data_IF_897644726300
#
_entry.id   IF_897644726300
#
_cell.length_a   1.000
_cell.length_b   1.000
_cell.length_c   1.000
_cell.angle_alpha   90.00
_cell.angle_beta   90.00
_cell.angle_gamma   90.00
#
_symmetry.space_group_name_H-M   'P 1'
#
loop_
_entity.id
_entity.type
_entity.pdbx_description
1 polymer ?
#
# COMPACT_ATOMS: atom_id res chain seq x y z
N UNK A 1 -20.37 8.96 7.03
CA UNK A 1 -22.04 9.10 6.67
C UNK A 1 -22.60 9.37 7.75
N UNK A 2 -23.76 9.30 7.19
CA UNK A 2 -25.09 9.43 7.79
C UNK A 2 -25.96 8.29 9.37
N UNK A 3 -25.05 7.19 8.78
CA UNK A 3 -25.28 5.87 10.22
C UNK A 3 -25.17 6.57 11.34
N UNK A 4 -23.91 7.18 11.65
CA UNK A 4 -23.47 7.81 13.62
C UNK A 4 -24.74 8.63 13.48
N UNK A 5 -25.36 9.63 12.81
CA UNK A 5 -26.20 10.06 12.95
C UNK A 5 -27.79 10.72 12.61
N UNK A 6 -28.12 9.59 12.52
CA UNK A 6 -29.60 8.99 11.85
C UNK A 6 -30.05 7.87 12.80
N UNK A 7 -30.89 7.81 13.51
CA UNK A 7 -31.81 6.93 14.02
C UNK A 7 -32.07 5.62 13.36
N UNK A 8 -31.70 4.28 13.85
CA UNK A 8 -32.15 3.08 13.03
C UNK A 8 -33.60 3.04 12.25
N UNK A 9 -34.59 3.62 13.24
CA UNK A 9 -35.81 3.39 12.66
C UNK A 9 -36.28 4.48 11.83
N UNK A 10 -35.16 5.25 11.41
CA UNK A 10 -35.66 5.98 10.08
C UNK A 10 -35.51 4.92 8.73
N UNK A 11 -35.36 4.32 9.14
CA UNK A 11 -35.65 3.34 7.92
C UNK A 11 -34.92 3.69 6.76
N UNK A 12 -33.55 3.97 6.54
CA UNK A 12 -33.17 4.19 5.39
C UNK A 12 -32.64 3.11 5.11
N UNK A 13 -32.03 2.39 5.25
CA UNK A 13 -31.08 1.07 4.76
C UNK A 13 -32.72 0.00 4.43
N UNK A 14 -33.82 -0.43 5.02
CA UNK A 14 -34.73 -0.76 5.31
C UNK A 14 -35.59 -0.60 3.12
N UNK A 15 -35.44 1.10 3.34
CA UNK A 15 -36.16 1.93 1.96
C UNK A 15 -34.85 1.51 0.69
N UNK A 16 -33.74 1.42 1.09
CA UNK A 16 -33.02 0.89 0.37
C UNK A 16 -32.64 -0.61 -0.42
N UNK A 17 -32.50 -1.11 0.64
CA UNK A 17 -33.31 -2.78 0.50
C UNK A 17 -34.19 -3.13 -0.61
N UNK A 18 -35.59 -2.19 -0.45
CA UNK A 18 -36.23 -2.27 -1.07
C UNK A 18 -36.58 -1.99 -2.61
N UNK A 19 -35.58 -0.92 -2.72
CA UNK A 19 -35.48 -0.90 -4.04
C UNK A 19 -34.62 -1.16 -4.60
N UNK A 20 -33.11 -1.89 -3.89
CA UNK A 20 -32.68 -3.33 -4.50
C UNK A 20 -33.48 -4.26 -5.49
N UNK A 21 -34.48 -4.67 -4.22
CA UNK A 21 -35.16 -5.79 -4.31
C UNK A 21 -36.17 -5.46 -5.79
N UNK A 22 -36.67 -4.17 -6.34
CA UNK A 22 -37.56 -3.88 -7.10
C UNK A 22 -36.41 -4.06 -8.74
N UNK A 23 -35.14 -3.56 -8.45
CA UNK A 23 -34.05 -3.47 -9.72
C UNK A 23 -33.93 -4.78 -9.79
N UNK A 24 -33.51 -5.75 -8.64
CA UNK A 24 -33.65 -7.02 -9.55
C UNK A 24 -34.62 -7.61 -9.89
N UNK A 25 -35.90 -6.94 -9.29
CA UNK A 25 -37.21 -7.63 -10.28
C UNK A 25 -37.58 -7.53 -11.46
N UNK A 26 -37.23 -6.32 -11.27
CA UNK A 26 -37.38 -5.54 -12.97
C UNK A 26 -36.05 -5.97 -13.90
N UNK A 27 -35.25 -6.47 -13.37
CA UNK A 27 -33.71 -7.20 -14.32
C UNK A 27 -34.45 -8.42 -14.43
N UNK A 28 -35.81 -9.64 -13.88
CA UNK A 28 -35.52 -10.75 -13.76
C UNK A 28 -34.97 -11.48 -13.29
N UNK A 29 -33.91 -10.83 -12.28
CA UNK A 29 -32.81 -11.92 -11.33
C UNK A 29 -33.09 -12.01 -9.71
N UNK A 30 -34.55 -11.30 -9.36
CA UNK A 30 -34.80 -11.44 -8.04
C UNK A 30 -34.53 -12.88 -7.06
N UNK A 31 -34.62 -13.96 -8.07
CA UNK A 31 -34.92 -15.67 -7.22
C UNK A 31 -33.27 -15.74 -7.64
N UNK A 32 -32.19 -14.98 -8.01
CA UNK A 32 -31.04 -15.59 -7.95
C UNK A 32 -30.04 -14.75 -6.92
N UNK A 33 -29.13 -15.41 -5.99
CA UNK A 33 -27.96 -15.14 -5.29
C UNK A 33 -27.62 -13.48 -5.50
N UNK A 34 -27.83 -12.84 -4.55
CA UNK A 34 -27.06 -11.55 -4.50
C UNK A 34 -25.77 -11.08 -3.65
N UNK A 35 -25.04 -10.75 -4.71
CA UNK A 35 -23.27 -11.25 -4.45
C UNK A 35 -23.27 -10.04 -3.73
N UNK A 36 -22.75 -9.48 -2.72
CA UNK A 36 -22.06 -8.49 -1.97
C UNK A 36 -20.66 -8.38 -1.76
N UNK A 37 -19.93 -7.90 -1.55
CA UNK A 37 -18.08 -7.36 -1.02
C UNK A 37 -17.72 -7.25 -0.32
N UNK A 38 -18.27 -5.70 0.32
CA UNK A 38 -18.53 -5.23 1.46
C UNK A 38 -19.44 -4.11 1.45
N UNK A 39 -20.45 -5.00 2.58
CA UNK A 39 -21.63 -4.31 2.94
C UNK A 39 -21.44 -3.76 4.50
N UNK A 40 -22.32 -3.11 5.48
CA UNK A 40 -22.71 -2.53 6.62
C UNK A 40 -23.49 -3.50 7.14
N UNK A 41 -23.31 -3.93 7.91
CA UNK A 41 -24.52 -4.64 8.91
C UNK A 41 -25.81 -4.20 8.68
N UNK A 42 -26.63 -3.21 9.07
CA UNK A 42 -27.38 -3.12 8.95
C UNK A 42 -27.97 -2.85 7.32
N UNK A 43 -27.36 -2.95 6.66
CA UNK A 43 -27.68 -2.93 5.25
C UNK A 43 -27.80 -4.51 5.23
N UNK A 44 -26.84 -5.02 5.24
CA UNK A 44 -27.17 -6.90 4.91
C UNK A 44 -28.36 -7.02 5.76
N UNK A 45 -28.76 -6.59 7.06
CA UNK A 45 -29.75 -7.42 7.67
C UNK A 45 -31.14 -6.95 6.88
N UNK A 46 -31.34 -5.60 6.48
CA UNK A 46 -32.25 -5.34 5.67
C UNK A 46 -32.14 -5.92 4.31
N UNK A 47 -31.45 -6.33 3.69
CA UNK A 47 -31.70 -7.28 2.32
C UNK A 47 -32.06 -8.42 2.96
N UNK A 48 -31.31 -9.05 3.99
CA UNK A 48 -31.66 -10.76 4.37
C UNK A 48 -33.56 -10.48 4.44
N UNK A 49 -33.93 -9.47 5.41
CA UNK A 49 -35.28 -9.10 5.90
C UNK A 49 -36.26 -9.24 4.58
N UNK A 50 -35.93 -8.53 3.36
CA UNK A 50 -36.35 -8.90 2.22
C UNK A 50 -36.68 -10.00 1.33
N UNK A 51 -35.66 -10.57 1.81
CA UNK A 51 -35.92 -12.42 2.00
C UNK A 51 -34.60 -12.46 0.47
N UNK A 52 -33.99 -11.72 0.43
CA UNK A 52 -32.66 -11.88 -0.25
C UNK A 52 -31.73 -13.07 -0.11
N UNK A 53 -31.13 -13.88 -0.40
CA UNK A 53 -29.75 -14.55 -0.62
C UNK A 53 -28.79 -14.06 -0.57
N UNK A 54 -28.14 -13.06 0.31
CA UNK A 54 -27.13 -12.68 0.50
C UNK A 54 -25.79 -13.59 0.58
N UNK A 55 -24.93 -13.36 -0.50
CA UNK A 55 -23.57 -14.11 -0.25
C UNK A 55 -22.38 -13.26 -0.27
N UNK A 56 -21.19 -13.28 0.09
CA UNK A 56 -19.87 -13.20 0.21
C UNK A 56 -19.75 -13.75 -0.83
N UNK A 57 -18.97 -12.22 -1.51
CA UNK A 57 -18.47 -12.12 -3.09
C UNK A 57 -17.02 -11.30 -3.43
N UNK A 58 -16.51 -11.20 -2.41
CA UNK A 58 -14.91 -10.58 -1.95
C UNK A 58 -14.21 -11.56 -2.68
N UNK A 59 -13.81 -12.62 -2.55
CA UNK A 59 -12.93 -13.39 -3.96
C UNK A 59 -13.57 -13.32 -4.89
N UNK A 60 -14.19 -13.09 -5.51
CA UNK A 60 -14.79 -13.07 -7.00
C UNK A 60 -14.15 -12.09 -7.57
N UNK A 61 -14.81 -10.62 -6.65
CA UNK A 61 -13.68 -8.96 -7.11
C UNK A 61 -13.03 -8.94 -7.12
N UNK A 62 -11.98 -9.57 -5.82
CA UNK A 62 -10.60 -9.66 -6.40
C UNK A 62 -10.19 -10.39 -7.08
N UNK A 63 -10.72 -11.65 -7.72
CA UNK A 63 -9.92 -12.39 -8.30
C UNK A 63 -10.60 -11.37 -9.98
N UNK A 64 -11.38 -11.01 -10.29
CA UNK A 64 -11.95 -9.81 -11.55
C UNK A 64 -11.15 -8.61 -11.82
N UNK A 65 -10.36 -8.06 -10.39
CA UNK A 65 -9.74 -6.98 -10.50
C UNK A 65 -7.81 -7.53 -10.53
N UNK A 66 -7.53 -8.46 -10.32
CA UNK A 66 -6.03 -9.11 -9.94
C UNK A 66 -5.40 -8.54 -11.71
N UNK A 67 -5.60 -8.73 -12.70
CA UNK A 67 -5.03 -8.98 -14.28
C UNK A 67 -5.68 -7.96 -14.44
N UNK A 68 -4.92 -7.02 -14.59
CA UNK A 68 -4.92 -5.01 -15.22
C UNK A 68 -5.11 -5.19 -16.65
N UNK A 69 -6.03 -4.39 -17.16
CA UNK A 69 -5.74 -3.67 -18.64
C UNK A 69 -4.74 -2.90 -18.80
N UNK A 70 -4.65 -2.70 -20.07
CA UNK A 70 -3.36 -1.45 -20.56
C UNK A 70 -3.66 -0.68 -20.34
N UNK A 71 -5.12 -0.17 -19.56
CA UNK A 71 -5.51 1.41 -19.69
C UNK A 71 -5.73 1.18 -18.43
N UNK A 72 -5.56 0.41 -17.73
CA UNK A 72 -5.46 0.47 -15.84
C UNK A 72 -4.30 0.32 -15.86
N UNK A 73 -3.10 -0.11 -16.27
CA UNK A 73 -1.24 -0.46 -16.30
C UNK A 73 -1.27 1.66 -16.37
N UNK A 74 -1.84 2.12 -17.56
CA UNK A 74 -1.67 3.39 -17.85
C UNK A 74 -2.01 4.49 -16.82
N UNK A 75 -3.17 4.65 -16.44
CA UNK A 75 -3.31 4.76 -14.92
C UNK A 75 -2.60 4.54 -13.67
N UNK A 76 -2.35 3.40 -13.49
CA UNK A 76 -1.69 3.14 -12.34
C UNK A 76 0.12 3.64 -12.47
N UNK A 77 0.48 4.05 -14.12
CA UNK A 77 1.67 4.68 -14.16
C UNK A 77 1.36 6.03 -13.85
N UNK A 78 0.70 6.26 -14.06
CA UNK A 78 0.83 7.57 -14.13
C UNK A 78 0.52 8.39 -12.49
N UNK A 79 -0.59 7.71 -11.63
CA UNK A 79 -0.38 7.70 -10.67
C UNK A 79 0.84 7.62 -9.42
N UNK A 80 1.56 6.62 -9.91
CA UNK A 80 2.87 5.98 -9.14
C UNK A 80 3.94 7.21 -9.79
N UNK A 81 4.00 8.04 -10.90
CA UNK A 81 4.36 9.31 -11.25
C UNK A 81 4.48 10.26 -10.75
N UNK A 82 3.38 10.61 -9.86
CA UNK A 82 2.48 11.68 -9.34
C UNK A 82 3.32 11.52 -7.95
N UNK A 83 3.43 10.22 -7.24
CA UNK A 83 4.37 10.27 -6.17
C UNK A 83 5.97 10.38 -6.36
N UNK A 84 6.25 9.72 -7.98
CA UNK A 84 7.92 9.93 -7.86
C UNK A 84 7.77 11.69 -7.74
N UNK A 85 7.01 12.81 -8.54
CA UNK A 85 7.18 13.97 -8.35
C UNK A 85 7.28 14.65 -6.67
N UNK A 86 6.21 13.63 -6.31
CA UNK A 86 6.48 14.07 -4.24
C UNK A 86 8.09 13.98 -3.69
N UNK A 87 8.64 13.19 -4.02
CA UNK A 87 9.85 11.98 -3.90
C UNK A 87 10.67 13.34 -4.20
N UNK A 88 10.66 14.08 -4.92
CA UNK A 88 11.61 14.80 -5.46
C UNK A 88 11.52 16.17 -4.77
N UNK A 89 10.19 16.53 -4.64
CA UNK A 89 9.46 17.87 -3.73
C UNK A 89 10.03 17.48 -2.40
N UNK A 90 9.92 16.31 -1.68
CA UNK A 90 10.50 15.70 -0.32
C UNK A 90 12.16 15.82 -0.43
N UNK A 91 12.93 15.55 -1.63
CA UNK A 91 14.31 15.95 -2.01
C UNK A 91 15.15 17.42 -1.76
N UNK A 92 13.88 18.03 -2.40
CA UNK A 92 14.84 19.56 -2.33
C UNK A 92 14.42 20.33 -0.96
N UNK A 93 13.22 19.74 -0.06
CA UNK A 93 12.66 20.81 1.02
C UNK A 93 13.10 20.16 2.13
N UNK A 94 13.47 18.81 2.53
CA UNK A 94 14.15 18.07 3.79
C UNK A 94 14.95 18.97 4.62
N UNK A 95 15.31 19.41 5.33
CA UNK A 95 16.04 19.71 6.01
C UNK A 95 15.82 19.75 7.49
N UNK A 96 16.82 19.78 8.37
CA UNK A 96 16.82 20.32 9.66
C UNK A 96 16.16 21.65 10.28
N UNK A 97 15.04 21.19 11.18
CA UNK A 97 14.25 21.89 11.42
C UNK A 97 12.65 22.18 11.03
N UNK A 98 12.50 21.58 9.92
CA UNK A 98 11.33 21.66 9.02
C UNK A 98 10.58 20.31 10.20
N UNK A 99 8.78 20.29 10.42
CA UNK A 99 8.47 19.42 10.75
C UNK A 99 8.09 18.33 10.15
N UNK A 100 7.49 16.94 10.88
CA UNK A 100 7.10 16.45 9.51
C UNK A 100 5.48 16.21 9.12
N UNK A 101 4.93 17.01 9.58
CA UNK A 101 3.54 17.28 9.05
C UNK A 101 3.53 18.60 8.42
N UNK A 102 4.23 19.18 7.99
CA UNK A 102 5.17 20.76 7.20
C UNK A 102 5.74 20.03 5.94
N UNK A 103 6.24 19.24 5.72
CA UNK A 103 6.49 18.13 4.66
C UNK A 103 5.81 17.38 4.05
N UNK A 104 4.42 16.91 5.05
CA UNK A 104 3.13 16.21 4.42
C UNK A 104 2.31 17.33 4.06
N UNK A 105 2.35 18.04 4.28
CA UNK A 105 1.31 19.38 3.88
C UNK A 105 1.72 20.08 2.46
N UNK A 106 2.93 20.36 2.32
CA UNK A 106 3.82 20.37 0.81
C UNK A 106 3.36 19.23 0.12
N UNK A 107 3.42 17.78 0.32
CA UNK A 107 2.99 16.46 -0.31
C UNK A 107 1.57 16.49 -0.73
N UNK A 108 0.58 17.08 0.00
CA UNK A 108 -0.54 16.72 -0.28
C UNK A 108 -1.06 17.82 -0.99
N UNK A 109 -0.48 19.49 -0.88
CA UNK A 109 -0.43 20.51 -1.91
C UNK A 109 -0.26 20.26 -3.40
N UNK A 110 0.89 19.45 -3.40
CA UNK A 110 1.67 18.54 -4.97
C UNK A 110 0.59 18.15 -5.40
N UNK A 111 0.19 16.42 -4.99
CA UNK A 111 -0.68 15.61 -5.21
C UNK A 111 -1.97 16.54 -6.40
N UNK A 112 -2.63 17.51 -5.03
CA UNK A 112 -3.99 17.64 -5.52
C UNK A 112 -3.83 19.05 -6.32
N UNK A 113 -2.54 19.76 -6.24
CA UNK A 113 -2.61 21.09 -7.74
C UNK A 113 -2.52 19.98 -8.97
N UNK A 114 -2.01 18.10 -9.25
CA UNK A 114 -1.43 18.00 -10.14
C UNK A 114 -2.42 16.62 -10.40
N UNK A 115 -3.89 16.75 -9.89
CA UNK A 115 -5.04 16.11 -10.15
C UNK A 115 -5.30 14.76 -9.54
N UNK A 116 -4.43 14.60 -7.75
CA UNK A 116 -5.06 13.60 -7.48
C UNK A 116 -6.43 13.36 -6.89
N UNK A 117 -7.06 12.83 -7.11
CA UNK A 117 -8.67 12.43 -6.44
C UNK A 117 -8.68 12.29 -5.59
N UNK A 118 -8.03 11.97 -4.28
CA UNK A 118 -7.69 11.68 -2.93
C UNK A 118 -6.40 11.23 -2.20
N UNK A 119 -5.92 12.07 -1.19
CA UNK A 119 -4.58 11.72 -0.73
C UNK A 119 -5.08 10.66 0.72
N UNK A 120 -4.91 9.35 0.34
CA UNK A 120 -5.33 8.47 0.88
C UNK A 120 -4.43 8.73 2.72
N UNK A 121 -3.30 8.52 2.56
CA UNK A 121 -2.02 8.70 3.70
C UNK A 121 -1.02 9.27 3.17
N UNK A 122 -0.04 10.07 4.19
CA UNK A 122 1.23 10.72 3.67
C UNK A 122 2.15 10.00 5.02
N UNK A 123 2.84 9.13 5.07
CA UNK A 123 3.44 8.45 6.42
C UNK A 123 4.64 9.35 6.52
N UNK A 124 5.37 10.22 7.36
CA UNK A 124 6.24 10.55 7.62
C UNK A 124 6.66 10.28 8.92
N UNK A 125 8.16 9.55 8.82
CA UNK A 125 8.97 8.85 9.93
C UNK A 125 10.56 9.11 9.89
N UNK A 126 10.44 10.04 11.43
CA UNK A 126 11.81 10.00 11.11
C UNK A 126 12.83 9.87 12.36
N UNK A 127 14.06 9.49 12.52
CA UNK A 127 14.61 9.18 13.42
C UNK A 127 14.52 8.08 14.47
N UNK A 128 14.72 7.84 15.57
CA UNK A 128 14.46 7.17 16.80
C UNK A 128 13.16 6.62 16.81
N UNK A 129 11.35 7.13 15.87
CA UNK A 129 10.48 6.60 15.85
C UNK A 129 10.63 5.70 14.10
N UNK A 130 11.30 5.65 13.64
CA UNK A 130 11.35 4.60 12.53
C UNK A 130 11.65 3.55 13.52
N UNK A 131 11.47 2.98 14.28
CA UNK A 131 11.70 1.30 15.00
C UNK A 131 10.78 1.63 16.39
N UNK A 132 9.56 0.80 16.12
CA UNK A 132 8.77 0.47 14.79
C UNK A 132 8.20 1.14 14.24
N UNK A 133 8.01 0.65 12.72
CA UNK A 133 7.47 1.33 11.49
C UNK A 133 5.96 1.64 11.64
N UNK A 134 5.61 3.42 12.60
CA UNK A 134 4.24 3.55 12.40
C UNK A 134 4.09 3.83 11.36
N UNK A 135 2.65 4.13 10.97
CA UNK A 135 1.84 4.76 9.56
C UNK A 135 0.94 5.80 10.24
N UNK A 136 2.11 7.17 10.36
CA UNK A 136 1.81 8.19 10.90
C UNK A 136 2.56 9.40 10.79
N UNK A 137 2.64 10.23 10.21
CA UNK A 137 2.85 11.49 10.76
C UNK A 137 3.04 12.27 12.48
N UNK A 138 3.80 13.37 12.57
CA UNK A 138 3.70 13.97 14.16
C UNK A 138 4.55 15.59 13.73
N UNK A 139 4.29 16.27 14.79
CA UNK A 139 4.84 17.55 14.75
C UNK A 139 6.37 17.63 14.82
N UNK A 140 7.08 16.11 15.06
CA UNK A 140 8.85 16.21 15.13
C UNK A 140 9.55 16.48 14.47
N UNK A 141 10.34 17.63 14.92
CA UNK A 141 11.24 18.06 13.79
C UNK A 141 12.46 17.22 13.49
N UNK A 142 12.66 17.45 12.47
CA UNK A 142 13.64 16.72 11.00
C UNK A 142 15.10 16.93 12.47
N UNK A 143 15.84 16.65 12.39
CA UNK A 143 17.56 16.59 13.23
C UNK A 143 18.82 16.17 12.11
N UNK A 144 19.76 16.88 12.26
CA UNK A 144 20.55 16.55 11.57
C UNK A 144 21.76 15.35 11.49
N UNK A 145 21.66 13.98 10.78
CA UNK A 145 21.49 12.67 10.83
C UNK A 145 20.40 11.71 10.56
N UNK A 146 19.28 12.69 10.95
CA UNK A 146 17.90 11.78 10.97
C UNK A 146 17.56 10.88 9.92
N UNK A 147 17.44 9.58 9.86
CA UNK A 147 16.81 8.69 8.69
C UNK A 147 15.46 8.92 8.44
N UNK A 148 14.83 9.38 7.35
CA UNK A 148 13.31 9.30 7.40
C UNK A 148 12.97 8.83 5.96
N UNK A 149 11.69 7.94 6.21
CA UNK A 149 10.92 7.16 5.48
C UNK A 149 9.66 7.44 5.20
N UNK A 150 9.22 7.58 4.28
CA UNK A 150 8.28 8.25 3.80
C UNK A 150 7.34 7.12 3.10
N UNK A 151 5.80 6.83 3.36
CA UNK A 151 5.01 6.56 2.32
C UNK A 151 3.72 7.34 1.94
N UNK A 152 3.97 7.48 0.74
CA UNK A 152 3.13 8.28 -0.20
C UNK A 152 1.69 7.77 -0.63
N UNK A 153 0.68 7.57 -0.20
CA UNK A 153 -0.42 6.82 -0.85
C UNK A 153 -1.63 7.90 -1.40
N UNK A 154 -1.88 8.01 -2.78
CA UNK A 154 -2.51 8.34 -3.26
C UNK A 154 -3.70 7.53 -4.29
N UNK A 155 -4.54 8.03 -4.90
CA UNK A 155 -5.60 7.85 -5.92
C UNK A 155 -5.55 8.80 -7.20
N UNK A 156 -5.45 8.49 -8.29
CA UNK A 156 -5.60 9.44 -9.12
C UNK A 156 -6.49 8.50 -10.46
N UNK A 157 -7.93 8.96 -10.84
CA UNK A 157 -8.85 8.55 -11.45
C UNK A 157 -9.45 7.22 -10.85
N UNK A 158 -9.71 7.42 -9.40
CA UNK A 158 -9.81 6.00 -9.17
C UNK A 158 -8.47 4.63 -8.73
N UNK A 159 -7.16 4.95 -9.22
CA UNK A 159 -6.69 4.08 -9.24
C UNK A 159 -5.49 4.34 -8.06
N UNK A 160 -5.04 3.45 -7.39
CA UNK A 160 -4.24 3.49 -6.63
C UNK A 160 -2.28 3.55 -6.20
N UNK A 161 -1.78 4.18 -5.70
CA UNK A 161 -0.54 3.65 -5.79
C UNK A 161 -0.01 3.72 -4.52
N UNK A 162 1.22 3.26 -3.69
CA UNK A 162 2.06 3.56 -2.54
C UNK A 162 2.97 3.10 -2.57
N UNK A 163 4.18 4.07 -2.13
CA UNK A 163 5.34 3.31 -1.97
C UNK A 163 6.73 4.08 -1.10
N UNK A 164 7.46 3.38 -0.36
CA UNK A 164 7.91 3.66 0.62
C UNK A 164 9.53 4.15 -0.20
N UNK A 165 10.05 5.48 0.41
CA UNK A 165 11.04 5.84 -0.27
C UNK A 165 11.86 6.32 1.63
N UNK A 166 13.15 6.07 1.88
CA UNK A 166 13.97 6.27 2.95
C UNK A 166 15.24 7.34 2.63
N UNK A 167 15.16 8.37 3.07
CA UNK A 167 16.16 9.57 3.22
C UNK A 167 16.92 9.78 4.39
N UNK A 168 18.09 10.54 4.14
CA UNK A 168 18.97 10.50 5.62
C UNK A 168 19.00 12.30 5.06
N UNK A 169 18.84 13.12 6.53
CA UNK A 169 19.10 14.48 6.81
C UNK A 169 20.16 14.76 6.90
N UNK A 170 21.14 15.88 5.93
CA UNK A 170 22.41 15.91 5.98
C UNK A 170 23.56 15.33 6.37
N UNK A 171 23.23 14.17 6.86
CA UNK A 171 24.39 12.89 6.94
C UNK A 171 23.47 11.56 7.25
N UNK A 172 24.04 10.42 7.03
CA UNK A 172 24.09 9.22 7.87
C UNK A 172 24.94 8.65 8.88
N UNK A 173 24.67 7.82 9.46
CA UNK A 173 26.00 6.67 10.03
C UNK A 173 25.98 5.27 9.14
N UNK A 174 26.80 4.80 9.87
CA UNK A 174 27.18 3.40 9.30
C UNK A 174 25.97 2.60 9.20
N UNK A 175 25.48 2.47 10.28
CA UNK A 175 24.53 1.62 10.78
C UNK A 175 23.24 1.58 9.86
N UNK A 176 22.84 3.37 9.30
CA UNK A 176 21.80 3.33 8.93
C UNK A 176 22.22 3.21 7.78
N UNK A 177 23.50 3.25 7.02
CA UNK A 177 23.85 2.62 5.70
C UNK A 177 23.41 1.55 5.24
N UNK A 178 24.14 0.56 6.53
CA UNK A 178 24.07 -0.57 6.27
C UNK A 178 22.63 -1.37 6.19
N UNK A 179 21.59 -0.90 7.34
CA UNK A 179 20.45 -1.04 7.00
C UNK A 179 19.40 -0.47 5.79
N UNK A 180 19.81 0.08 4.96
CA UNK A 180 19.47 0.75 3.67
C UNK A 180 20.28 -0.57 2.76
N UNK A 181 21.36 -0.69 3.14
CA UNK A 181 21.59 -1.59 1.57
C UNK A 181 21.08 -3.05 2.13
N UNK A 182 20.89 -3.61 2.83
CA UNK A 182 20.03 -4.68 3.04
C UNK A 182 18.58 -4.69 2.88
N UNK A 183 18.08 -3.46 3.03
CA UNK A 183 17.07 -3.55 2.75
C UNK A 183 16.24 -3.52 0.97
N UNK A 184 17.62 -2.68 0.74
CA UNK A 184 17.63 -2.57 -0.92
C UNK A 184 18.34 -4.16 -1.77
N UNK A 185 19.33 -4.88 -1.02
CA UNK A 185 19.29 -6.31 -1.43
C UNK A 185 18.36 -7.37 -1.78
N UNK A 186 17.05 -7.31 -0.18
CA UNK A 186 16.23 -8.05 -0.23
C UNK A 186 15.77 -7.89 -1.21
N UNK A 187 14.74 -6.45 -1.46
CA UNK A 187 14.04 -6.39 -2.64
C UNK A 187 14.28 -6.68 -4.09
N UNK A 188 15.74 -6.62 -4.04
CA UNK A 188 16.24 -6.18 -5.40
C UNK A 188 16.37 -7.83 -5.84
N UNK A 189 16.41 -9.06 -4.80
CA UNK A 189 16.36 -10.41 -5.08
C UNK A 189 14.68 -10.65 -4.99
N UNK A 190 13.77 -9.88 -4.08
CA UNK A 190 12.62 -10.38 -4.53
C UNK A 190 12.13 -10.37 -6.10
N UNK A 191 12.54 -8.47 -6.43
CA UNK A 191 12.24 -8.88 -7.56
C UNK A 191 12.73 -9.33 -9.16
N UNK A 192 13.73 -9.82 -8.65
CA UNK A 192 14.56 -10.94 -9.83
C UNK A 192 13.87 -11.94 -9.80
N UNK A 193 12.71 -12.43 -8.67
CA UNK A 193 11.97 -13.82 -8.44
C UNK A 193 10.60 -13.43 -9.84
N UNK A 194 10.25 -12.37 -10.02
CA UNK A 194 9.27 -12.10 -10.89
C UNK A 194 9.02 -12.08 -11.95
N UNK A 195 7.89 -13.25 -11.98
CA UNK A 195 7.43 -13.47 -13.73
C UNK A 195 6.44 -14.12 -13.81
N UNK A 196 5.52 -14.79 -14.28
CA UNK A 196 4.38 -15.87 -14.73
C UNK A 196 4.70 -16.99 -14.63
N UNK A 197 4.08 -17.65 -13.31
CA UNK A 197 4.34 -19.11 -13.04
C UNK A 197 4.82 -19.06 -11.82
N UNK A 198 5.69 -18.15 -11.25
CA UNK A 198 6.55 -18.14 -10.07
C UNK A 198 5.14 -18.47 -8.95
N UNK A 199 5.48 -18.66 -8.08
CA UNK A 199 4.62 -18.62 -6.74
C UNK A 199 4.94 -17.27 -5.81
N UNK A 200 3.89 -16.77 -4.74
CA UNK A 200 4.62 -16.40 -4.18
C UNK A 200 4.97 -16.35 -3.11
N UNK A 201 5.13 -17.43 -2.47
CA UNK A 201 6.21 -18.23 -1.26
C UNK A 201 7.39 -17.85 -2.03
N UNK A 202 7.56 -18.41 -3.20
CA UNK A 202 9.14 -17.99 -3.36
C UNK A 202 9.85 -16.78 -3.03
N UNK A 203 8.78 -15.81 -3.78
CA UNK A 203 9.60 -14.13 -2.83
C UNK A 203 9.33 -14.10 -1.57
N UNK A 204 8.24 -14.48 -1.14
CA UNK A 204 8.56 -14.75 0.37
C UNK A 204 9.18 -15.08 1.37
N UNK A 205 10.14 -15.91 1.16
CA UNK A 205 11.02 -17.10 1.22
C UNK A 205 12.42 -16.08 1.29
N UNK A 206 12.89 -15.21 0.22
CA UNK A 206 13.97 -14.27 -0.34
C UNK A 206 13.75 -13.16 1.26
N UNK A 207 12.77 -13.24 2.21
CA UNK A 207 12.72 -12.09 3.22
C UNK A 207 13.56 -12.72 4.25
N UNK A 208 13.61 -11.94 5.28
CA UNK A 208 14.19 -12.76 7.04
C UNK A 208 13.16 -12.85 7.52
N UNK A 209 13.56 -13.91 8.46
CA UNK A 209 12.43 -14.45 9.30
C UNK A 209 12.13 -13.40 10.35
N UNK A 210 10.83 -13.17 11.28
CA UNK A 210 10.38 -12.53 12.30
C UNK A 210 11.25 -12.51 13.36
N UNK A 211 11.71 -13.39 13.45
CA UNK A 211 13.12 -13.63 14.98
C UNK A 211 14.65 -12.77 14.25
N UNK A 212 14.31 -12.57 12.87
CA UNK A 212 15.58 -11.55 12.54
C UNK A 212 15.42 -10.30 13.38
N UNK A 213 14.60 -9.58 13.05
CA UNK A 213 13.41 -8.31 14.06
C UNK A 213 13.64 -8.11 15.13
N UNK A 214 13.72 -9.39 16.03
CA UNK A 214 13.31 -9.99 17.40
C UNK A 214 12.09 -9.81 17.78
N UNK A 215 11.05 -10.23 17.09
CA UNK A 215 9.63 -10.31 16.86
C UNK A 215 9.70 -12.03 17.42
N UNK A 216 8.62 -12.64 17.73
CA UNK A 216 9.05 -14.00 18.00
C UNK A 216 7.57 -15.11 17.14
N UNK A 217 7.02 -14.10 16.47
CA UNK A 217 6.42 -14.80 15.12
C UNK A 217 5.99 -14.08 13.72
N UNK A 218 5.84 -14.63 12.92
CA UNK A 218 5.57 -13.84 11.45
C UNK A 218 4.26 -12.71 11.77
N UNK A 219 3.18 -13.60 12.84
CA UNK A 219 1.99 -12.68 12.80
C UNK A 219 2.39 -10.79 13.87
N UNK A 220 3.50 -10.75 14.62
CA UNK A 220 3.93 -10.00 15.21
C UNK A 220 4.78 -9.25 14.29
N UNK A 221 5.77 -9.97 13.08
CA UNK A 221 6.39 -9.12 12.44
C UNK A 221 5.68 -8.85 10.73
N UNK A 222 4.39 -9.50 11.21
CA UNK A 222 3.63 -8.34 9.68
C UNK A 222 3.06 -7.44 9.34
N UNK A 223 3.71 -6.82 7.98
CA UNK A 223 3.70 -5.79 7.59
C UNK A 223 4.93 -5.11 7.38
N UNK A 224 5.95 -5.56 8.26
CA UNK A 224 7.56 -5.48 8.05
C UNK A 224 8.12 -5.65 6.61
N UNK A 225 7.51 -6.71 6.23
CA UNK A 225 8.25 -6.89 4.69
C UNK A 225 6.83 -7.35 4.36
N UNK A 226 6.36 -7.13 2.91
CA UNK A 226 4.92 -7.59 2.80
C UNK A 226 4.90 -6.95 0.96
N UNK A 227 3.82 -7.54 0.43
CA UNK A 227 3.69 -7.21 -0.82
C UNK A 227 2.06 -7.43 -1.51
N UNK A 228 1.68 -6.68 -1.52
CA UNK A 228 0.64 -6.60 -1.98
C UNK A 228 -0.25 -6.03 -3.74
N UNK A 229 -1.19 -6.70 -3.73
CA UNK A 229 -1.51 -5.67 -5.23
C UNK A 229 -2.24 -4.54 -4.96
N UNK A 230 -2.51 -3.93 -6.45
CA UNK A 230 -2.82 -2.52 -6.31
C UNK A 230 -3.78 -2.48 -7.42
N UNK A 231 -4.63 -1.46 -7.45
CA UNK A 231 -5.61 -1.17 -8.50
C UNK A 231 -6.50 0.08 -8.05
N UNK A 232 -8.06 -0.64 -8.10
CA UNK A 232 -9.25 0.32 -7.45
C UNK A 232 -8.99 0.57 -6.11
N UNK A 233 -8.38 -0.74 -5.46
CA UNK A 233 -7.91 -0.95 -3.91
C UNK A 233 -6.70 -0.59 -3.75
N UNK A 234 -6.69 -0.10 -2.47
CA UNK A 234 -4.50 -0.01 -2.21
C UNK A 234 -4.29 -1.45 -1.92
N UNK A 235 -4.93 -2.63 -1.31
CA UNK A 235 -4.87 -3.76 -1.19
C UNK A 235 -5.44 -4.92 -1.87
N UNK A 236 -5.08 -5.60 -2.71
CA UNK A 236 -5.48 -6.47 -3.62
C UNK A 236 -4.79 -7.22 -3.87
N UNK A 237 -5.71 -8.56 -4.32
CA UNK A 237 -4.23 -9.87 -5.13
C UNK A 237 -3.31 -9.23 -5.82
N UNK A 238 -2.10 -10.10 -5.47
CA UNK A 238 -1.28 -11.45 -4.88
C UNK A 238 -1.32 -10.51 -3.83
N UNK A 239 -1.44 -11.48 -1.94
CA UNK A 239 -1.01 -10.57 -1.48
C UNK A 239 0.47 -11.97 -1.05
N UNK A 240 1.98 -11.02 -0.61
CA UNK A 240 2.88 -11.35 -0.48
C UNK A 240 3.61 -11.12 0.53
N UNK A 241 3.95 -12.31 1.74
CA UNK A 241 4.18 -12.11 3.20
C UNK A 241 4.67 -13.76 3.23
N UNK A 242 5.55 -13.50 4.69
CA UNK A 242 5.88 -15.22 5.30
C UNK A 242 4.70 -15.73 6.08
N UNK A 243 3.66 -14.65 6.35
CA UNK A 243 2.56 -15.14 7.12
C UNK A 243 1.38 -15.47 6.38
N UNK A 244 1.44 -15.12 5.19
CA UNK A 244 0.33 -15.98 4.10
C UNK A 244 0.78 -16.74 3.21
N UNK A 245 1.70 -16.75 2.60
CA UNK A 245 2.43 -17.12 1.23
C UNK A 245 2.87 -18.35 1.43
N UNK A 246 3.64 -18.83 2.57
CA UNK A 246 4.35 -19.98 2.70
C UNK A 246 2.93 -21.03 2.81
N UNK A 247 1.99 -20.67 3.30
CA UNK A 247 1.33 -22.05 3.80
C UNK A 247 -0.15 -22.07 2.45
N UNK A 248 0.06 -20.38 1.60
CA UNK A 248 -0.85 -20.24 0.89
C UNK A 248 -0.13 -19.36 -0.43
N UNK A 249 0.49 -20.44 -1.18
CA UNK A 249 1.38 -19.54 -2.16
C UNK A 249 -0.09 -19.31 -3.57
N UNK A 250 0.44 -18.21 -3.89
CA UNK A 250 -0.46 -18.09 -5.29
C UNK A 250 0.16 -17.88 -6.50
N UNK A 251 0.03 -17.94 -7.37
CA UNK A 251 0.48 -18.14 -8.81
C UNK A 251 0.83 -16.44 -9.83
N UNK A 252 1.81 -16.18 -10.06
CA UNK A 252 1.87 -14.90 -10.90
C UNK A 252 1.65 -14.77 -11.93
N UNK A 253 0.82 -14.21 -12.61
CA UNK A 253 0.28 -14.06 -13.78
C UNK A 253 0.38 -12.77 -14.92
N UNK A 254 0.75 -12.80 -15.93
CA UNK A 254 1.34 -11.55 -16.21
C UNK A 254 0.01 -10.34 -16.04
N UNK A 255 0.56 -9.31 -16.30
CA UNK A 255 -0.80 -8.10 -16.08
C UNK A 255 -1.30 -8.02 -14.09
N UNK A 256 -0.48 -8.36 -13.54
CA UNK A 256 -0.73 -8.21 -12.53
C UNK A 256 0.18 -7.37 -12.29
N UNK A 257 -0.26 -6.36 -11.08
CA UNK A 257 0.32 -5.28 -10.89
C UNK A 257 0.22 -5.12 -8.90
N UNK A 258 1.44 -5.02 -8.39
CA UNK A 258 2.05 -4.98 -7.01
C UNK A 258 2.80 -4.35 -6.84
N UNK A 259 2.98 -4.17 -5.42
CA UNK A 259 4.06 -3.44 -4.43
C UNK A 259 4.76 -4.42 -3.66
N UNK A 260 6.00 -4.26 -3.93
CA UNK A 260 6.70 -5.08 -3.09
C UNK A 260 7.48 -4.30 -1.68
N UNK A 261 7.66 -4.36 -0.47
CA UNK A 261 8.51 -3.75 0.44
C UNK A 261 9.01 -4.28 1.38
N UNK A 262 10.26 -3.46 1.94
CA UNK A 262 11.55 -4.25 2.89
C UNK A 262 11.21 -3.17 3.98
N UNK A 263 11.67 -3.69 4.97
CA UNK A 263 12.02 -2.74 5.82
C UNK A 263 13.43 -3.32 6.98
N UNK A 264 14.34 -2.24 7.27
CA UNK A 264 15.46 -2.95 8.27
C UNK A 264 15.75 -1.26 8.77
N UNK A 265 15.53 -2.34 10.29
CA UNK A 265 16.22 -1.32 11.20
C UNK A 265 17.39 -1.06 11.14
N UNK A 266 18.10 0.23 11.51
CA UNK A 266 19.67 0.52 11.81
C UNK A 266 20.07 -0.35 13.77
N UNK A 267 20.93 -0.55 13.37
CA UNK A 267 21.72 -1.34 14.28
C UNK A 267 22.16 -0.22 15.93
N UNK A 268 21.73 0.74 15.68
CA UNK A 268 22.08 1.71 16.56
C UNK A 268 20.74 1.99 16.99
N UNK A 269 19.77 2.28 16.27
CA UNK A 269 18.56 2.29 16.86
C UNK A 269 18.04 3.74 16.44
N UNK A 270 18.46 4.74 15.58
CA UNK A 270 18.36 5.79 15.30
C UNK A 270 18.12 6.19 13.74
N UNK A 271 17.16 4.89 13.29
CA UNK A 271 16.71 5.04 12.09
C UNK A 271 16.13 3.70 11.58
N UNK A 272 15.63 2.99 10.98
CA UNK A 272 15.10 2.26 9.71
C UNK A 272 15.55 2.61 8.26
N UNK A 273 15.19 1.65 7.38
CA UNK A 273 15.06 1.60 6.27
C UNK A 273 13.69 0.92 6.01
N UNK A 274 12.90 1.38 4.83
CA UNK A 274 12.14 0.89 4.16
C UNK A 274 12.08 1.75 2.44
N UNK A 275 12.03 0.55 2.00
CA UNK A 275 12.02 0.36 0.36
C UNK A 275 10.90 -0.33 -0.25
N UNK A 276 10.88 0.43 -0.85
CA UNK A 276 9.19 0.22 -1.79
C UNK A 276 9.56 -0.15 -3.19
N UNK A 277 9.02 -1.06 -4.34
CA UNK A 277 8.51 -1.05 -5.27
C UNK A 277 7.16 -1.40 -6.13
N UNK A 278 6.94 -0.82 -6.84
CA UNK A 278 5.54 -1.04 -7.62
C UNK A 278 6.06 -1.65 -8.80
N UNK A 279 5.53 -3.13 -9.03
CA UNK A 279 5.99 -3.55 -10.25
C UNK A 279 4.76 -4.17 -11.02
N UNK A 280 4.78 -4.54 -12.19
CA UNK A 280 3.90 -5.19 -13.12
C UNK A 280 4.03 -5.96 -14.11
N UNK A 281 4.02 -7.91 -13.90
CA UNK A 281 4.19 -8.62 -14.07
C UNK A 281 4.04 -8.51 -15.90
N UNK A 282 5.32 -8.71 -16.36
CA UNK A 282 5.41 -8.72 -17.89
C UNK A 282 5.54 -10.56 -18.55
N UNK A 283 5.42 -10.61 -19.66
CA UNK A 283 5.63 -12.30 -20.26
C UNK A 283 6.60 -12.81 -19.95
N UNK A 284 7.62 -12.29 -19.35
CA UNK A 284 9.07 -12.80 -19.01
C UNK A 284 10.06 -12.18 -17.84
N UNK A 285 8.93 -11.65 -17.36
CA UNK A 285 9.50 -10.80 -15.63
C UNK A 285 8.69 -9.73 -15.20
N UNK A 286 9.55 -8.46 -14.85
CA UNK A 286 8.71 -7.73 -14.28
C UNK A 286 9.12 -6.13 -14.80
N UNK A 287 8.45 -5.34 -15.08
CA UNK A 287 8.91 -3.80 -14.89
C UNK A 287 8.38 -3.39 -13.88
N UNK A 288 9.47 -2.03 -13.47
CA UNK A 288 9.39 -1.33 -12.22
C UNK A 288 8.41 0.40 -12.72
N UNK A 289 7.42 0.63 -12.17
CA UNK A 289 7.00 1.66 -12.29
C UNK A 289 6.90 2.93 -11.35
N UNK A 290 7.90 2.71 -10.04
CA UNK A 290 8.21 3.42 -9.27
C UNK A 290 9.51 3.97 -9.81
N UNK A 291 10.15 5.50 -10.29
CA UNK A 291 11.37 6.02 -10.68
C UNK A 291 11.96 6.88 -9.88
N UNK A 292 11.45 7.12 -8.73
CA UNK A 292 12.14 7.68 -7.91
C UNK A 292 13.36 7.39 -7.04
N UNK A 293 14.59 7.55 -7.83
CA UNK A 293 15.60 6.78 -7.07
C UNK A 293 15.86 5.89 -5.91
N UNK A 294 16.03 4.46 -6.18
CA UNK A 294 16.54 3.93 -4.73
C UNK A 294 17.71 3.02 -4.22
N UNK A 295 18.35 2.95 -5.21
CA UNK A 295 19.58 2.07 -5.37
C UNK A 295 20.43 2.47 -4.53
N UNK A 296 20.73 3.96 -3.72
CA UNK A 296 22.03 4.31 -3.34
C UNK A 296 20.84 5.27 -2.57
N UNK A 297 21.17 5.26 -0.85
CA UNK A 297 20.90 6.23 0.17
C UNK A 297 20.98 7.54 -0.54
N UNK A 298 19.48 8.41 -0.63
CA UNK A 298 19.47 9.99 -1.01
C UNK A 298 19.60 10.56 0.51
N UNK A 299 20.76 11.78 0.30
CA UNK A 299 20.87 12.44 1.39
C UNK A 299 20.30 14.02 1.28
N UNK A 300 19.09 14.50 1.55
CA UNK A 300 18.35 15.56 1.33
C UNK A 300 19.68 16.40 2.38
N UNK A 301 19.59 17.92 1.95
CA UNK A 301 20.43 19.01 2.46
C UNK A 301 21.96 18.38 3.28
N UNK A 302 22.39 17.67 2.17
CA UNK A 302 24.06 17.66 2.42
C UNK A 302 24.93 18.53 3.12
N UNK A 303 26.08 18.87 3.65
CA UNK A 303 26.98 19.80 4.42
C UNK A 303 27.98 19.02 4.88
#
# INVERSE_FOLDING_TARGET
GLRGSVNADAGFFKRAAKEIVELLRKEGVADMPLGVDIVEPPMLFALQAEGLDVRDVQQVMLNARQIKSMDEIVLLNMSASMVDGVYHLIAENLKPGMRENELVALANKFLYDNGSDDVEAINAVSGERCSPHPHNFTDRMYRPGDQAFFDVIQSYMGYRTCYYRTLNVGSYTPEQKDAYQKAREWIDNAIELVKPGLTTDKIAEVWPRAEEFGFASEMEAFGLQFGHGLGLALHERPIISRLVSLDNPFELQEGMVFALETYCPAADGNGAARIEEEVIVTADGCRIITLFPSKELFIANAY
#
